data_IF_817041090927
#
_entry.id   IF_817041090927
#
_cell.length_a   1.000
_cell.length_b   1.000
_cell.length_c   1.000
_cell.angle_alpha   90.00
_cell.angle_beta   90.00
_cell.angle_gamma   90.00
#
_symmetry.space_group_name_H-M   'P 1'
#
loop_
_entity.id
_entity.type
_entity.pdbx_description
1 polymer ?
#
# COMPACT_ATOMS: atom_id res chain seq x y z
N UNK A 1 16.95 -5.92 19.75
CA UNK A 1 16.00 -7.78 18.93
C UNK A 1 15.11 -7.61 18.03
N UNK A 2 15.07 -8.02 16.91
CA UNK A 2 13.80 -8.19 15.92
C UNK A 2 13.60 -7.38 15.29
N UNK A 3 14.40 -7.05 14.25
CA UNK A 3 13.93 -5.74 13.26
C UNK A 3 14.01 -6.72 11.74
N UNK A 4 13.20 -6.49 10.51
CA UNK A 4 13.20 -7.33 9.46
C UNK A 4 14.42 -7.03 8.58
N UNK A 5 15.32 -7.87 7.95
CA UNK A 5 16.01 -7.82 6.97
C UNK A 5 15.94 -6.75 6.15
N UNK A 6 16.53 -6.17 5.13
CA UNK A 6 16.59 -5.45 3.99
C UNK A 6 15.68 -6.39 2.66
N UNK A 7 16.60 -7.94 2.74
CA UNK A 7 15.54 -9.14 1.69
C UNK A 7 14.37 -9.67 2.31
N UNK A 8 14.23 -9.72 3.46
CA UNK A 8 12.93 -9.95 4.44
C UNK A 8 11.74 -8.92 3.81
N UNK A 9 12.33 -7.89 3.54
CA UNK A 9 10.88 -6.39 3.46
C UNK A 9 11.06 -6.69 1.87
N UNK A 10 12.05 -7.04 0.92
CA UNK A 10 11.77 -6.94 -0.28
C UNK A 10 11.70 -8.18 -1.19
N UNK A 11 11.07 -9.40 -0.25
CA UNK A 11 10.58 -10.63 -0.60
C UNK A 11 9.04 -10.75 -0.36
N UNK A 12 8.87 -9.95 1.11
CA UNK A 12 7.26 -10.24 1.13
C UNK A 12 6.36 -9.13 1.42
N UNK A 13 7.12 -8.03 0.17
CA UNK A 13 6.73 -6.88 -0.24
C UNK A 13 6.17 -6.98 -1.53
N UNK A 14 5.27 -7.08 -1.99
CA UNK A 14 5.28 -7.21 -3.80
C UNK A 14 4.31 -6.17 -3.90
N UNK A 15 5.41 -5.17 -5.08
CA UNK A 15 3.85 -4.06 -5.58
C UNK A 15 3.27 -4.54 -7.01
N UNK A 16 2.33 -4.09 -6.67
CA UNK A 16 0.95 -4.24 -8.29
C UNK A 16 -0.38 -3.30 -7.98
N UNK A 17 -0.31 -2.89 -9.43
CA UNK A 17 -1.56 -2.09 -9.28
C UNK A 17 -2.65 -2.74 -9.63
N UNK A 18 -3.74 -2.05 -8.97
CA UNK A 18 -5.12 -2.21 -8.54
C UNK A 18 -6.54 -1.42 -8.94
N UNK A 19 -7.44 -1.43 -9.54
CA UNK A 19 -8.26 -0.08 -9.04
C UNK A 19 -9.03 -0.46 -7.71
N UNK A 20 -8.55 0.93 -6.96
CA UNK A 20 -9.41 1.19 -6.17
C UNK A 20 -10.93 2.22 -5.81
N UNK A 21 -11.75 1.38 -5.61
CA UNK A 21 -13.07 2.89 -5.14
C UNK A 21 -12.80 4.01 -4.16
N UNK A 22 -12.64 5.17 -4.45
CA UNK A 22 -12.03 6.51 -4.10
C UNK A 22 -13.58 7.25 -3.80
N UNK A 23 -14.22 7.97 -2.88
CA UNK A 23 -15.17 8.85 -3.00
C UNK A 23 -15.65 9.91 -4.51
N UNK A 24 -14.45 9.86 -5.15
CA UNK A 24 -14.44 10.18 -6.88
C UNK A 24 -15.07 9.46 -7.72
N UNK A 25 -14.76 8.51 -7.01
CA UNK A 25 -15.01 6.73 -8.40
C UNK A 25 -13.42 6.26 -7.95
N UNK A 26 -13.12 5.29 -9.44
CA UNK A 26 -12.53 4.45 -9.47
C UNK A 26 -11.15 4.43 -10.00
N UNK A 27 -9.91 4.67 -9.22
CA UNK A 27 -8.63 5.11 -9.41
C UNK A 27 -7.92 3.81 -9.62
N UNK A 28 -6.70 4.34 -10.78
CA UNK A 28 -5.85 2.88 -10.79
C UNK A 28 -4.92 3.40 -9.75
N UNK A 29 -4.20 2.63 -8.70
CA UNK A 29 -3.71 2.95 -7.78
C UNK A 29 -2.25 1.94 -7.53
N UNK A 30 -1.28 2.59 -7.03
CA UNK A 30 0.31 1.57 -6.74
C UNK A 30 -0.41 1.03 -5.52
N UNK A 31 -0.29 -0.48 -5.01
CA UNK A 31 -1.02 -1.59 -4.22
C UNK A 31 0.72 -1.73 -3.91
N UNK A 32 0.73 -2.59 -2.17
CA UNK A 32 1.69 -3.38 -1.72
C UNK A 32 0.83 -4.83 -1.50
N UNK A 33 1.12 -5.97 -1.97
CA UNK A 33 0.87 -7.56 -1.54
C UNK A 33 2.01 -7.41 -0.34
N UNK A 34 0.98 -7.79 1.09
CA UNK A 34 2.63 -8.44 1.63
C UNK A 34 1.92 -9.56 2.23
N UNK A 35 3.10 -10.93 2.19
CA UNK A 35 3.08 -12.32 2.56
C UNK A 35 1.76 -12.69 1.22
N UNK A 36 2.04 -12.46 0.43
CA UNK A 36 0.96 -12.61 -0.86
C UNK A 36 -0.48 -12.57 -0.64
N UNK A 37 -1.36 -12.69 0.32
CA UNK A 37 -2.72 -12.52 1.07
C UNK A 37 -3.26 -10.69 1.64
N UNK A 38 -2.24 -10.02 1.81
CA UNK A 38 -2.66 -8.47 2.52
C UNK A 38 -2.18 -7.67 1.27
N UNK A 39 -3.34 -7.38 0.51
CA UNK A 39 -3.49 -5.85 0.09
C UNK A 39 -3.33 -4.87 1.10
N UNK A 40 -2.88 -3.76 0.11
CA UNK A 40 -2.28 -2.58 1.10
C UNK A 40 -2.44 -1.10 0.07
N UNK A 41 -3.34 0.27 0.26
CA UNK A 41 -3.09 0.90 -0.59
C UNK A 41 -1.75 1.65 -0.34
N UNK A 42 -1.15 2.40 -1.67
CA UNK A 42 0.45 2.92 -1.53
C UNK A 42 0.28 4.05 -1.35
N UNK A 43 0.67 5.28 0.06
CA UNK A 43 -0.04 6.45 0.10
C UNK A 43 0.78 6.89 -0.47
N UNK A 44 1.98 6.95 -1.08
CA UNK A 44 3.19 7.87 -1.80
C UNK A 44 3.04 7.82 -3.34
N UNK A 45 1.82 7.99 -4.01
CA UNK A 45 1.81 7.73 -5.50
C UNK A 45 1.68 9.31 -5.45
N UNK A 46 2.68 9.78 -6.64
CA UNK A 46 2.89 10.96 -7.71
C UNK A 46 3.15 10.59 -8.78
N UNK A 47 2.28 11.55 -9.91
CA UNK A 47 1.93 11.09 -11.14
C UNK A 47 3.29 11.82 -11.93
N UNK A 48 4.16 12.66 -11.18
CA UNK A 48 5.80 13.24 -11.66
C UNK A 48 6.71 11.98 -11.49
N UNK A 49 6.61 11.25 -10.57
CA UNK A 49 7.78 9.98 -9.77
C UNK A 49 7.86 8.90 -10.42
N UNK A 50 9.02 8.24 -10.86
CA UNK A 50 9.44 7.06 -11.39
C UNK A 50 8.82 5.59 -11.02
N UNK A 51 7.90 5.38 -12.08
CA UNK A 51 7.10 4.59 -11.76
C UNK A 51 6.00 4.74 -11.26
N UNK A 52 5.66 5.88 -10.94
CA UNK A 52 4.49 6.28 -10.08
C UNK A 52 4.62 6.12 -8.43
N UNK A 53 5.88 5.74 -7.99
CA UNK A 53 6.33 6.21 -6.58
C UNK A 53 7.32 7.23 -6.38
N UNK A 54 6.56 7.94 -5.36
CA UNK A 54 7.37 9.69 -5.03
C UNK A 54 8.80 9.39 -4.76
N UNK A 55 9.63 10.47 -5.08
CA UNK A 55 11.15 10.13 -4.81
C UNK A 55 11.53 9.85 -3.52
N UNK A 56 10.61 10.15 -2.34
CA UNK A 56 10.84 10.19 -0.63
C UNK A 56 10.51 8.95 -0.27
N UNK A 57 9.67 7.83 -1.52
CA UNK A 57 9.72 6.33 -1.25
C UNK A 57 10.64 5.69 -1.93
N UNK A 58 11.45 6.14 -2.32
CA UNK A 58 12.74 5.20 -3.30
C UNK A 58 13.88 4.91 -2.17
N UNK A 59 14.92 4.18 -2.44
CA UNK A 59 15.99 3.30 -1.50
C UNK A 59 15.67 2.80 -0.34
N UNK A 60 16.48 3.41 0.57
CA UNK A 60 16.23 3.23 1.68
C UNK A 60 14.74 3.52 2.57
N UNK A 61 14.81 4.72 2.45
CA UNK A 61 13.40 5.08 2.46
C UNK A 61 12.06 4.21 2.25
N UNK A 62 12.11 4.00 0.92
CA UNK A 62 10.94 2.62 0.40
C UNK A 62 11.26 1.32 1.77
N UNK A 63 12.48 1.03 1.82
CA UNK A 63 12.32 -0.45 2.27
C UNK A 63 11.71 0.45 3.81
N UNK A 64 12.37 1.25 4.90
CA UNK A 64 11.81 1.83 5.84
C UNK A 64 10.09 1.72 5.85
N UNK A 65 9.29 2.74 4.45
CA UNK A 65 7.84 2.53 4.16
C UNK A 65 7.38 0.92 4.66
N UNK A 66 8.02 0.00 3.58
CA UNK A 66 7.78 -1.12 3.07
C UNK A 66 7.37 -1.81 4.57
N UNK A 67 8.58 -1.61 5.32
CA UNK A 67 8.78 -2.54 6.76
C UNK A 67 8.00 -2.25 7.88
N UNK A 68 6.88 -0.44 7.57
CA UNK A 68 5.77 -0.59 8.72
C UNK A 68 4.76 -1.15 7.90
N UNK A 69 4.20 -1.49 6.84
CA UNK A 69 3.24 -2.23 6.29
C UNK A 69 3.51 -3.54 6.90
N UNK A 70 4.71 -4.17 7.42
CA UNK A 70 4.90 -5.80 8.14
C UNK A 70 4.55 -5.67 9.26
N UNK A 71 4.66 -4.13 9.82
CA UNK A 71 4.67 -4.25 11.12
C UNK A 71 3.56 -3.98 11.67
N UNK A 72 2.41 -3.54 10.62
CA UNK A 72 0.95 -3.07 10.70
C UNK A 72 0.19 -2.01 10.81
N UNK A 73 1.93 -0.90 10.70
CA UNK A 73 1.45 0.29 11.22
C UNK A 73 0.78 1.68 10.23
N UNK A 74 0.47 0.89 8.97
CA UNK A 74 -0.89 0.56 7.83
C UNK A 74 -1.95 0.13 7.65
N UNK A 75 -2.57 -0.43 8.33
CA UNK A 75 -4.03 -1.02 8.61
C UNK A 75 -4.84 -0.09 8.65
N UNK A 76 -5.00 1.32 8.23
CA UNK A 76 -5.59 2.19 7.75
C UNK A 76 -6.06 2.36 6.52
N UNK A 77 -4.70 1.56 5.73
CA UNK A 77 -4.90 1.10 4.32
C UNK A 77 -4.85 -0.10 3.82
N UNK A 78 -5.82 -0.94 4.60
CA UNK A 78 -5.79 -2.08 4.19
C UNK A 78 -6.95 -2.22 3.50
N UNK A 79 -7.02 -3.04 1.94
CA UNK A 79 -7.56 -3.16 0.89
C UNK A 79 -8.40 -4.42 0.79
N UNK A 80 -9.58 -4.97 0.05
CA UNK A 80 -10.13 -5.77 -0.19
C UNK A 80 -10.52 -5.80 -1.60
N UNK A 81 -9.93 -6.74 -2.07
CA UNK A 81 -10.80 -7.10 -3.36
C UNK A 81 -12.15 -7.49 -3.36
N UNK A 82 -13.45 -6.79 -3.95
CA UNK A 82 -14.69 -6.76 -4.09
C UNK A 82 -15.12 -7.16 -5.72
N UNK A 83 -14.55 -7.07 -6.65
CA UNK A 83 -14.82 -7.21 -8.00
C UNK A 83 -14.00 -7.95 -8.86
N UNK A 84 -13.31 -8.61 -9.44
CA UNK A 84 -12.27 -8.89 -9.92
C UNK A 84 -11.52 -7.36 -10.61
N UNK A 85 -10.54 -7.08 -10.27
CA UNK A 85 -9.56 -6.34 -10.28
C UNK A 85 -9.87 -4.81 -9.71
N UNK A 86 -10.84 -4.86 -9.10
CA UNK A 86 -11.85 -3.39 -8.26
C UNK A 86 -11.47 -4.10 -6.42
N UNK A 87 -10.99 -2.86 -6.14
CA UNK A 87 -9.87 -3.17 -4.36
C UNK A 87 -11.13 -1.67 -3.54
N UNK A 88 -11.22 -2.06 -2.32
CA UNK A 88 -12.20 -0.90 -1.51
C UNK A 88 -11.71 -1.56 -0.42
N UNK A 89 -11.33 0.07 0.62
CA UNK A 89 -11.00 -0.20 2.05
C UNK A 89 -11.86 -1.22 2.61
N UNK A 90 -10.84 -1.68 3.81
CA UNK A 90 -11.49 -3.05 4.26
C UNK A 90 -12.15 -2.33 5.34
N UNK A 91 -11.67 -1.20 6.31
CA UNK A 91 -12.35 -0.07 7.24
C UNK A 91 -12.95 0.82 6.07
N UNK A 92 -14.27 1.69 5.80
CA UNK A 92 -14.53 3.01 5.22
C UNK A 92 -13.64 4.15 6.15
N UNK A 93 -13.09 4.22 4.95
CA UNK A 93 -12.98 6.02 5.86
C UNK A 93 -13.74 6.76 6.78
N UNK A 94 -14.49 6.30 7.08
CA UNK A 94 -16.09 6.99 7.93
C UNK A 94 -15.17 6.92 9.38
N UNK A 95 -14.63 7.55 10.14
CA UNK A 95 -14.12 7.83 11.35
C UNK A 95 -12.88 9.18 11.77
N UNK A 96 -13.35 10.05 10.84
CA UNK A 96 -13.07 11.26 10.96
C UNK A 96 -13.71 12.63 10.69
N UNK A 97 -15.33 11.79 10.94
CA UNK A 97 -15.81 13.58 10.79
C UNK A 97 -16.66 13.32 11.95
N UNK A 98 -15.96 14.18 12.98
CA UNK A 98 -17.17 14.57 13.98
C UNK A 98 -15.70 15.56 14.61
#
# INVERSE_FOLDING_TARGET
MGGFKIREVAMRCVPCYKYVLEPEGQKLALCILIDHYKLYRFPYDDDNALFGIAKEATGIRGLEIKAGYLRGEKEHLRLREFQPGICRYVRPAQASAS
#
